data_IF_595712171460
#
_entry.id   IF_595712171460
#
_cell.length_a   1.000
_cell.length_b   1.000
_cell.length_c   1.000
_cell.angle_alpha   90.00
_cell.angle_beta   90.00
_cell.angle_gamma   90.00
#
_symmetry.space_group_name_H-M   'P 1'
#
loop_
_entity.id
_entity.type
_entity.pdbx_description
1 polymer ?
#
# COMPACT_ATOMS: atom_id res chain seq x y z
N UNK A 1 -12.91 -6.59 -2.39
CA UNK A 1 -12.38 -7.59 -2.36
C UNK A 1 -11.00 -7.24 -0.84
N UNK A 2 -11.03 -8.00 -0.10
CA UNK A 2 -9.90 -7.62 0.82
C UNK A 2 -8.62 -8.24 1.01
N UNK A 3 -7.75 -7.30 0.64
CA UNK A 3 -6.45 -7.65 0.64
C UNK A 3 -6.30 -8.19 2.74
N UNK A 4 -5.24 -9.19 2.57
CA UNK A 4 -4.39 -9.63 3.69
C UNK A 4 -2.96 -9.85 3.75
N UNK A 5 -2.31 -8.71 4.50
CA UNK A 5 -1.08 -8.53 4.60
C UNK A 5 -0.40 -8.56 6.04
N UNK A 6 0.76 -9.13 5.65
CA UNK A 6 1.86 -9.40 7.12
C UNK A 6 3.17 -8.51 6.38
N UNK A 7 2.97 -6.89 7.18
CA UNK A 7 4.08 -5.85 7.54
C UNK A 7 4.94 -6.23 8.71
N UNK A 8 6.44 -6.54 8.54
CA UNK A 8 7.36 -6.52 9.82
C UNK A 8 6.74 -7.49 10.78
N UNK A 9 5.74 -8.32 10.06
CA UNK A 9 5.55 -9.00 11.02
C UNK A 9 4.44 -8.89 12.13
N UNK A 10 3.39 -7.26 11.42
CA UNK A 10 2.08 -7.35 11.81
C UNK A 10 1.24 -7.62 10.76
N UNK A 11 0.33 -8.39 11.29
CA UNK A 11 -0.92 -8.42 10.30
C UNK A 11 -1.75 -7.72 9.92
N UNK A 12 -2.42 -6.81 9.02
CA UNK A 12 -3.43 -6.14 8.11
C UNK A 12 -3.97 -6.39 7.77
N UNK A 13 -5.13 -5.74 6.93
CA UNK A 13 -6.15 -6.23 5.95
C UNK A 13 -6.51 -4.50 5.35
N UNK A 14 -6.93 -5.00 3.90
CA UNK A 14 -6.92 -3.34 2.88
C UNK A 14 -8.24 -3.92 2.47
N UNK A 15 -9.14 -3.50 2.62
CA UNK A 15 -10.37 -3.58 1.88
C UNK A 15 -10.22 -2.58 0.44
N UNK A 16 -10.71 -2.95 -0.27
CA UNK A 16 -10.78 -2.56 -1.97
C UNK A 16 -11.79 -2.80 -2.82
N UNK A 17 -12.30 -2.04 -3.73
CA UNK A 17 -12.83 -2.13 -5.10
C UNK A 17 -12.11 -2.89 -5.95
N UNK A 18 -13.26 -4.12 -6.48
CA UNK A 18 -12.59 -5.51 -6.94
C UNK A 18 -12.08 -4.90 -8.43
N UNK A 19 -12.78 -3.70 -9.14
CA UNK A 19 -11.90 -3.26 -10.42
C UNK A 19 -10.63 -2.42 -9.80
N UNK A 20 -10.02 -1.80 -8.81
CA UNK A 20 -8.85 -1.65 -8.20
C UNK A 20 -8.10 -2.71 -8.37
N UNK A 21 -8.45 -3.41 -7.58
CA UNK A 21 -7.45 -4.79 -8.02
C UNK A 21 -7.14 -5.17 -8.74
N UNK A 22 -7.85 -5.44 -9.95
CA UNK A 22 -7.86 -5.81 -11.62
C UNK A 22 -7.11 -4.93 -12.55
N UNK A 23 -6.46 -3.84 -11.96
CA UNK A 23 -5.95 -3.27 -12.83
C UNK A 23 -4.31 -2.53 -11.86
N UNK A 24 -4.25 -3.28 -10.96
CA UNK A 24 -3.04 -2.89 -9.91
C UNK A 24 -2.04 -4.00 -10.44
N UNK A 25 -0.33 -3.73 -10.13
CA UNK A 25 0.01 -4.63 -10.08
C UNK A 25 0.35 -5.46 -8.21
N UNK A 26 0.83 -6.47 -7.94
CA UNK A 26 1.08 -7.14 -6.88
C UNK A 26 2.25 -6.26 -6.37
N UNK A 27 3.24 -5.36 -7.14
CA UNK A 27 3.76 -4.64 -6.47
C UNK A 27 3.48 -3.22 -5.85
N UNK A 28 2.43 -2.92 -6.11
CA UNK A 28 1.46 -1.45 -6.03
C UNK A 28 0.67 -2.09 -5.05
N UNK A 29 -0.06 -3.17 -4.82
CA UNK A 29 -0.86 -3.85 -3.77
C UNK A 29 0.12 -3.57 -2.49
N UNK A 30 1.67 -4.12 -2.38
CA UNK A 30 2.28 -4.50 -1.63
C UNK A 30 2.58 -2.72 -1.06
N UNK A 31 2.76 -1.77 -2.23
CA UNK A 31 3.29 -0.63 -1.57
C UNK A 31 2.10 -0.11 -0.78
N UNK A 32 0.72 -0.25 -1.37
CA UNK A 32 -0.40 0.17 -0.83
C UNK A 32 -0.56 -0.44 1.04
N UNK A 33 -0.30 -1.66 0.79
CA UNK A 33 0.04 -2.42 1.84
C UNK A 33 1.17 -2.04 3.49
N UNK A 34 1.72 -1.68 2.63
CA UNK A 34 3.18 -0.84 3.73
C UNK A 34 2.24 0.62 3.84
N UNK A 35 2.42 1.37 3.10
CA UNK A 35 1.56 2.83 3.45
C UNK A 35 0.24 2.53 4.41
N UNK A 36 -0.78 1.53 4.43
CA UNK A 36 -1.38 0.93 5.41
C UNK A 36 -0.75 0.78 6.57
N UNK A 37 -0.02 0.01 6.55
CA UNK A 37 0.84 -0.51 7.95
C UNK A 37 1.42 0.66 8.94
N UNK A 38 1.97 1.55 7.83
CA UNK A 38 2.70 2.98 8.92
C UNK A 38 1.70 3.70 9.07
N UNK A 39 0.48 3.87 8.87
CA UNK A 39 -0.81 4.90 8.82
C UNK A 39 -1.46 4.13 10.20
N UNK A 40 -1.88 3.03 9.94
CA UNK A 40 -2.49 2.56 11.05
C UNK A 40 -1.85 2.46 12.30
N UNK A 41 -0.25 1.80 12.63
CA UNK A 41 0.46 1.17 13.78
C UNK A 41 1.25 2.19 13.91
N UNK A 42 1.61 3.37 13.65
CA UNK A 42 2.57 4.01 13.49
C UNK A 42 2.35 5.84 12.65
N UNK A 43 1.22 6.24 13.60
CA UNK A 43 0.73 7.52 12.92
C UNK A 43 1.86 8.83 13.13
N UNK A 44 2.42 8.68 14.13
CA UNK A 44 3.27 9.88 14.33
C UNK A 44 4.52 9.46 14.05
N UNK A 45 5.06 8.58 12.99
CA UNK A 45 6.20 7.79 13.11
C UNK A 45 6.75 7.98 11.63
N UNK A 46 7.42 8.22 10.99
CA UNK A 46 8.35 7.98 9.75
C UNK A 46 8.22 6.73 9.47
N UNK A 47 7.76 6.45 8.23
CA UNK A 47 8.31 5.03 7.49
C UNK A 47 10.08 4.65 7.41
N UNK A 48 9.79 3.29 8.07
CA UNK A 48 11.39 3.15 7.74
C UNK A 48 11.63 3.06 6.42
N UNK A 49 13.08 2.76 6.21
CA UNK A 49 13.91 2.88 5.10
C UNK A 49 13.24 1.37 4.12
N UNK A 50 12.95 0.30 4.51
CA UNK A 50 12.64 -0.73 4.29
C UNK A 50 11.60 -1.58 4.88
N UNK A 51 10.35 -1.90 4.58
CA UNK A 51 9.15 -2.93 4.74
C UNK A 51 9.10 -3.90 4.35
N UNK A 52 8.99 -4.72 4.84
CA UNK A 52 8.84 -6.48 3.85
C UNK A 52 7.40 -7.09 4.29
N UNK A 53 6.70 -7.05 3.04
CA UNK A 53 5.23 -7.16 3.26
C UNK A 53 4.99 -8.45 2.51
N UNK A 54 4.52 -9.15 3.39
CA UNK A 54 3.88 -10.44 2.75
C UNK A 54 2.23 -10.34 2.46
N UNK A 55 1.85 -10.62 1.21
CA UNK A 55 0.86 -10.55 0.73
C UNK A 55 -0.41 -11.10 0.16
N UNK A 56 -1.76 -11.68 0.72
CA UNK A 56 -2.52 -13.03 0.25
C UNK A 56 -3.42 -12.08 0.23
N UNK A 57 -4.27 -13.40 -0.39
CA UNK A 57 -5.58 -12.86 -0.80
C UNK A 57 -6.56 -12.84 -0.24
N UNK A 58 -8.21 -12.86 0.00
CA UNK A 58 -8.84 -12.84 0.77
C UNK A 58 -9.11 -15.12 1.20
N UNK A 59 -8.83 -15.71 0.17
CA UNK A 59 -8.57 -17.21 0.40
C UNK A 59 -7.50 -17.21 1.14
N UNK A 60 -6.68 -16.78 1.77
CA UNK A 60 -5.58 -17.44 1.95
C UNK A 60 -4.54 -17.50 1.05
N UNK A 61 -4.21 -17.36 -0.45
CA UNK A 61 -3.60 -17.44 -1.13
C UNK A 61 -2.11 -16.62 -1.16
N UNK A 62 -0.93 -16.77 -1.28
CA UNK A 62 0.13 -16.17 -1.75
C UNK A 62 -0.09 -15.67 -2.79
N UNK A 63 0.46 -13.71 -2.58
CA UNK A 63 0.49 -13.09 -3.78
C UNK A 63 1.87 -12.82 -3.73
N UNK A 64 2.41 -13.09 -2.32
CA UNK A 64 4.33 -13.10 -3.01
C UNK A 64 4.58 -11.88 -1.77
N UNK A 65 5.80 -11.91 -1.67
CA UNK A 65 6.78 -11.32 -0.98
C UNK A 65 7.54 -10.27 -1.09
N UNK A 66 7.64 -9.29 -0.52
CA UNK A 66 8.27 -7.82 -1.10
C UNK A 66 9.06 -7.15 -0.53
N UNK A 67 9.84 -6.58 -0.77
CA UNK A 67 10.76 -5.47 -0.14
C UNK A 67 9.97 -3.98 -0.29
N UNK A 68 9.00 -3.18 0.19
CA UNK A 68 9.07 -1.71 -0.23
C UNK A 68 10.00 -0.96 0.34
N UNK A 69 10.12 -0.21 -0.52
CA UNK A 69 11.68 0.80 -0.09
C UNK A 69 11.25 2.44 -0.04
N UNK A 70 11.37 3.09 1.19
CA UNK A 70 11.21 4.36 1.22
C UNK A 70 11.85 5.20 0.19
N UNK A 71 11.76 5.73 -1.17
CA UNK A 71 12.80 5.71 -1.82
C UNK A 71 12.03 7.21 -2.26
N UNK A 72 12.89 8.16 -2.48
CA UNK A 72 12.25 9.75 -3.53
C UNK A 72 12.51 9.74 -4.61
N UNK A 73 10.88 9.61 -4.76
CA UNK A 73 10.95 9.54 -6.80
C UNK A 73 10.22 11.30 -7.27
N UNK A 74 10.64 11.59 -8.14
CA UNK A 74 9.82 12.45 -8.85
C UNK A 74 8.27 12.07 -9.04
N UNK A 75 7.51 13.36 -8.65
CA UNK A 75 6.22 12.57 -8.63
C UNK A 75 5.26 14.01 -9.75
N UNK A 76 4.57 13.78 -10.54
CA UNK A 76 2.97 14.48 -10.92
C UNK A 76 2.74 15.29 -9.90
N UNK A 77 1.98 16.38 -9.54
CA UNK A 77 1.82 17.21 -8.79
C UNK A 77 0.15 18.20 -9.25
N UNK A 78 -0.84 18.01 -9.20
CA UNK A 78 -1.52 19.20 -9.83
C UNK A 78 -2.15 20.54 -8.76
N UNK A 79 -1.98 21.28 -9.23
CA UNK A 79 -2.65 22.82 -8.79
C UNK A 79 -4.23 22.82 -8.85
N UNK A 80 -4.58 23.54 -8.22
CA UNK A 80 -6.00 24.11 -8.75
C UNK A 80 -6.05 24.83 -9.80
N UNK A 81 -7.27 25.20 -10.51
CA UNK A 81 -7.34 26.35 -11.29
C UNK A 81 -8.23 27.38 -10.77
N UNK A 82 -7.93 28.16 -11.13
CA UNK A 82 -9.23 29.33 -10.19
C UNK A 82 -10.16 29.29 -10.88
N UNK A 83 -11.28 29.01 -10.34
CA UNK A 83 -12.55 28.80 -10.90
C UNK A 83 -12.82 30.04 -11.64
N UNK A 84 -13.45 30.01 -12.94
CA UNK A 84 -14.58 31.20 -13.67
C UNK A 84 -16.19 31.28 -12.64
N UNK A 85 -15.89 32.52 -12.29
CA UNK A 85 -17.14 32.93 -11.57
C UNK A 85 -17.80 33.53 -11.85
#
# INVERSE_FOLDING_TARGET
MRLTYCANGVSGHIDLPIAYVEVMTVESLAELAASCHWRDHHPTALPGELTRVHLQDLDGKELGMFEVRRELRPIFTASALPGRG
#
